data_IF_134145644275
#
_entry.id   IF_134145644275
#
_cell.length_a   1.000
_cell.length_b   1.000
_cell.length_c   1.000
_cell.angle_alpha   90.00
_cell.angle_beta   90.00
_cell.angle_gamma   90.00
#
_symmetry.space_group_name_H-M   'P 1'
#
loop_
_entity.id
_entity.type
_entity.pdbx_description
1 polymer ?
#
# COMPACT_ATOMS: atom_id res chain seq x y z
N UNK A 1 31.79 -9.26 -15.52
CA UNK A 1 31.43 -10.07 -14.04
C UNK A 1 31.09 -8.52 -13.17
N UNK A 2 30.13 -8.17 -13.02
CA UNK A 2 29.41 -7.78 -12.31
C UNK A 2 29.66 -7.73 -10.72
N UNK A 3 30.47 -7.75 -9.69
CA UNK A 3 30.81 -7.51 -8.86
C UNK A 3 29.64 -7.08 -7.87
N UNK A 4 28.50 -7.86 -7.56
CA UNK A 4 27.58 -7.50 -6.53
C UNK A 4 27.77 -7.32 -5.32
N UNK A 5 28.54 -6.93 -4.45
CA UNK A 5 28.25 -6.62 -3.09
C UNK A 5 27.13 -7.43 -2.53
N UNK A 6 27.24 -8.35 -1.70
CA UNK A 6 26.23 -8.61 -0.81
C UNK A 6 25.71 -7.59 -0.21
N UNK A 7 24.25 -8.24 0.14
CA UNK A 7 23.45 -6.81 0.58
C UNK A 7 23.69 -6.87 1.88
N UNK A 8 24.33 -6.29 2.77
CA UNK A 8 24.10 -6.12 4.25
C UNK A 8 23.02 -5.39 4.84
N UNK A 9 22.45 -5.80 5.45
CA UNK A 9 21.38 -5.35 6.33
C UNK A 9 21.81 -4.06 7.12
N UNK A 10 20.81 -2.91 6.89
CA UNK A 10 21.24 -1.83 7.40
C UNK A 10 22.75 -0.77 7.34
N UNK A 11 22.95 -0.96 5.79
CA UNK A 11 24.15 -0.20 4.95
C UNK A 11 23.61 0.38 4.03
N UNK A 12 23.42 1.29 3.79
CA UNK A 12 22.73 2.13 2.34
C UNK A 12 24.05 2.31 1.11
N UNK A 13 25.63 1.76 1.55
CA UNK A 13 26.32 1.59 0.38
C UNK A 13 26.40 0.58 -0.04
N UNK A 14 25.65 -0.52 0.17
CA UNK A 14 25.66 -1.85 -0.28
C UNK A 14 24.18 -1.98 -0.90
N UNK A 15 23.22 -2.77 -1.83
CA UNK A 15 21.91 -3.08 -2.22
C UNK A 15 21.70 -3.28 -0.86
N UNK A 16 20.15 -2.68 -1.01
CA UNK A 16 19.24 -2.69 -0.22
C UNK A 16 18.65 -4.71 0.53
N UNK A 17 18.54 -4.73 1.56
CA UNK A 17 18.26 -6.07 1.97
C UNK A 17 16.74 -6.15 1.47
N UNK A 18 16.34 -7.40 1.48
CA UNK A 18 15.15 -7.82 0.97
C UNK A 18 14.19 -7.55 1.93
N UNK A 19 14.23 -7.57 3.22
CA UNK A 19 13.33 -7.17 4.46
C UNK A 19 12.98 -6.29 4.22
N UNK A 20 13.37 -4.74 3.70
CA UNK A 20 13.36 -4.37 3.78
C UNK A 20 12.41 -3.14 2.64
N UNK A 21 12.41 -4.24 1.10
CA UNK A 21 12.00 -3.65 0.21
C UNK A 21 10.41 -4.19 0.29
N UNK A 22 10.20 -5.62 1.37
CA UNK A 22 8.77 -6.62 1.75
C UNK A 22 8.32 -5.73 2.33
N UNK A 23 8.83 -4.81 3.60
CA UNK A 23 8.15 -3.89 4.41
C UNK A 23 7.88 -2.33 3.81
N UNK A 24 8.44 -2.18 2.56
CA UNK A 24 8.04 -1.13 2.29
C UNK A 24 6.71 -1.25 1.46
N UNK A 25 6.53 -2.49 0.76
CA UNK A 25 5.55 -2.50 0.17
C UNK A 25 4.35 -3.21 0.83
N UNK A 26 4.28 -3.82 2.03
CA UNK A 26 3.78 -4.44 3.02
C UNK A 26 3.22 -3.11 3.96
N UNK A 27 3.97 -1.66 3.82
CA UNK A 27 3.35 -1.00 4.83
C UNK A 27 2.09 -0.16 3.87
N UNK A 28 2.02 -0.23 2.71
CA UNK A 28 1.09 0.24 1.78
C UNK A 28 -0.12 -0.47 2.08
N UNK A 29 -0.25 -1.58 1.76
CA UNK A 29 -1.09 -2.85 2.59
C UNK A 29 -1.46 -2.74 3.60
N UNK A 30 -0.87 -2.36 5.08
CA UNK A 30 -1.03 -2.24 5.97
C UNK A 30 -2.23 -0.74 6.55
N UNK A 31 -1.64 0.44 5.67
CA UNK A 31 -2.33 1.55 5.63
C UNK A 31 -3.79 1.19 5.39
N UNK A 32 -4.33 0.52 4.12
CA UNK A 32 -5.38 0.26 3.19
C UNK A 32 -5.84 -0.56 4.38
N UNK A 33 -5.82 -1.70 4.87
CA UNK A 33 -6.31 -2.59 5.50
C UNK A 33 -6.75 -2.94 7.03
N UNK A 34 -5.58 -2.22 7.77
CA UNK A 34 -5.72 -2.35 9.20
C UNK A 34 -7.45 -1.36 10.02
N UNK A 35 -7.66 -0.36 9.39
CA UNK A 35 -8.90 0.33 9.90
C UNK A 35 -10.05 0.00 9.67
N UNK A 36 -10.27 -1.08 8.61
CA UNK A 36 -11.29 -1.34 7.73
C UNK A 36 -12.13 -1.94 8.72
N UNK A 37 -11.84 -2.44 10.17
CA UNK A 37 -12.76 -3.04 11.40
C UNK A 37 -13.91 -1.73 11.84
N UNK A 38 -13.12 -0.39 12.07
CA UNK A 38 -13.69 0.68 12.39
C UNK A 38 -14.39 1.51 12.10
N UNK A 39 -14.47 1.34 10.40
CA UNK A 39 -14.84 2.33 9.80
C UNK A 39 -16.39 2.22 10.17
N UNK A 40 -17.29 1.63 10.78
CA UNK A 40 -18.96 1.79 11.39
C UNK A 40 -18.64 2.79 12.90
N UNK A 41 -17.50 2.34 13.35
CA UNK A 41 -17.45 3.52 14.65
C UNK A 41 -17.02 4.88 14.35
N UNK A 42 -16.19 4.75 13.40
CA UNK A 42 -15.47 6.30 12.39
C UNK A 42 -17.07 7.25 12.02
N UNK A 43 -17.80 6.17 11.36
CA UNK A 43 -19.07 6.89 11.06
C UNK A 43 -19.54 7.51 12.22
N UNK A 44 -19.98 7.23 13.26
CA UNK A 44 -19.98 7.51 14.09
C UNK A 44 -19.79 8.68 14.88
N UNK A 45 -18.37 8.81 15.01
CA UNK A 45 -17.41 9.41 15.66
C UNK A 45 -18.15 11.07 14.97
N UNK A 46 -17.74 10.79 13.13
CA UNK A 46 -17.68 11.95 12.49
C UNK A 46 -19.32 12.41 12.26
N UNK A 47 -20.24 11.52 12.75
CA UNK A 47 -21.35 12.02 12.34
C UNK A 47 -21.86 12.03 11.23
N UNK A 48 -21.47 10.80 10.60
CA UNK A 48 -21.56 11.02 9.05
C UNK A 48 -22.62 10.04 8.27
N UNK A 49 -22.59 9.65 6.98
CA UNK A 49 -23.18 8.56 6.80
C UNK A 49 -21.94 7.66 6.16
N UNK A 50 -22.17 6.27 6.47
CA UNK A 50 -21.22 5.49 5.95
C UNK A 50 -20.99 5.36 4.72
N UNK A 51 -21.56 5.90 3.49
CA UNK A 51 -21.65 5.67 2.22
C UNK A 51 -20.73 7.57 2.05
N UNK A 52 -20.53 7.90 2.98
CA UNK A 52 -19.16 9.05 2.71
C UNK A 52 -18.20 8.51 3.51
N UNK A 53 -18.38 8.31 4.54
CA UNK A 53 -16.89 7.34 5.61
C UNK A 53 -16.26 6.34 4.46
N UNK A 54 -16.95 5.33 3.55
CA UNK A 54 -16.63 4.43 2.54
C UNK A 54 -15.62 5.54 1.20
N UNK A 55 -15.50 6.53 1.36
CA UNK A 55 -14.97 7.62 0.63
C UNK A 55 -13.58 7.77 0.98
N UNK A 56 -13.27 6.78 2.49
CA UNK A 56 -12.34 6.89 3.30
C UNK A 56 -11.33 5.58 2.07
N UNK A 57 -12.35 4.52 1.75
CA UNK A 57 -11.44 3.81 0.51
C UNK A 57 -11.29 4.12 -0.94
N UNK A 58 -12.43 4.41 -0.93
CA UNK A 58 -12.11 4.59 -2.55
C UNK A 58 -11.48 5.89 -3.34
N UNK A 59 -11.77 6.97 -2.62
CA UNK A 59 -10.68 8.01 -2.95
C UNK A 59 -9.27 7.95 -2.39
N UNK A 60 -8.63 6.79 -1.91
CA UNK A 60 -7.77 6.59 -1.17
C UNK A 60 -6.84 5.66 -2.22
N UNK A 61 -8.01 5.33 -2.77
CA UNK A 61 -7.64 3.73 -4.03
C UNK A 61 -7.16 4.75 -5.31
N UNK A 62 -7.85 5.64 -5.98
CA UNK A 62 -8.34 6.55 -7.08
C UNK A 62 -7.03 7.27 -6.84
N UNK A 63 -6.92 7.98 -5.64
CA UNK A 63 -5.72 8.65 -5.53
C UNK A 63 -4.28 8.03 -5.59
N UNK A 64 -4.39 6.88 -5.04
CA UNK A 64 -3.28 5.96 -5.08
C UNK A 64 -2.81 5.55 -6.47
N UNK A 65 -4.09 4.80 -7.45
CA UNK A 65 -4.04 5.31 -8.82
C UNK A 65 -3.12 6.07 -10.03
N UNK A 66 -4.03 7.29 -9.63
CA UNK A 66 -2.79 8.56 -10.38
C UNK A 66 -1.77 8.12 -10.02
N UNK A 67 -1.40 8.43 -8.12
CA UNK A 67 0.17 8.68 -7.72
C UNK A 67 1.18 7.34 -8.38
N UNK A 68 0.53 5.79 -9.22
CA UNK A 68 1.44 5.27 -9.92
C UNK A 68 1.96 5.57 -11.01
N UNK A 69 0.92 6.11 -11.50
CA UNK A 69 1.55 6.97 -12.87
C UNK A 69 2.68 7.62 -13.11
N UNK A 70 2.79 8.80 -12.10
CA UNK A 70 4.14 9.72 -12.04
C UNK A 70 4.67 8.85 -11.15
N UNK A 71 4.93 8.14 -9.93
CA UNK A 71 5.73 7.92 -8.89
C UNK A 71 6.93 6.86 -9.59
N UNK A 72 7.09 6.40 -11.15
CA UNK A 72 7.91 5.62 -11.54
C UNK A 72 8.50 6.40 -11.95
N UNK A 73 8.05 7.75 -13.05
CA UNK A 73 9.06 8.77 -13.87
C UNK A 73 9.27 9.66 -12.82
N UNK A 74 8.86 10.15 -11.33
CA UNK A 74 9.45 11.08 -11.12
C UNK A 74 10.59 10.48 -10.28
N UNK A 75 10.75 9.06 -10.10
CA UNK A 75 11.79 8.10 -9.16
C UNK A 75 12.81 8.33 -10.13
N UNK A 76 12.83 8.53 -11.29
CA UNK A 76 13.60 7.96 -12.60
C UNK A 76 14.42 9.44 -12.73
N UNK A 77 13.65 9.96 -12.32
CA UNK A 77 14.52 11.50 -12.71
C UNK A 77 15.48 11.82 -11.14
N UNK A 78 14.94 11.89 -10.01
CA UNK A 78 14.75 12.66 -8.82
C UNK A 78 15.94 11.29 -7.57
N UNK A 79 16.02 10.05 -8.58
CA UNK A 79 16.33 8.77 -7.76
C UNK A 79 15.16 7.94 -6.68
N UNK A 80 15.95 7.30 -6.38
CA UNK A 80 14.73 5.59 -5.56
C UNK A 80 14.55 6.35 -4.31
N UNK A 81 15.93 6.57 -3.67
CA UNK A 81 15.63 6.93 -2.18
C UNK A 81 15.06 8.29 -1.66
N UNK A 82 15.44 9.31 -2.19
CA UNK A 82 15.16 10.33 -1.91
C UNK A 82 13.03 10.25 -2.02
N UNK A 83 12.92 9.90 -3.27
CA UNK A 83 11.04 9.96 -3.48
C UNK A 83 10.15 9.07 -2.75
N UNK A 84 11.31 7.92 -1.79
CA UNK A 84 10.83 6.76 -1.18
C UNK A 84 10.49 7.57 0.46
N UNK A 85 11.72 8.41 0.98
CA UNK A 85 11.47 9.00 2.16
C UNK A 85 11.01 10.24 2.39
N UNK A 86 10.71 11.12 0.93
CA UNK A 86 9.70 12.06 0.76
C UNK A 86 8.43 11.88 1.14
N UNK A 87 8.31 10.21 0.77
CA UNK A 87 6.66 9.69 0.81
C UNK A 87 6.68 9.11 2.52
N UNK A 88 7.44 9.26 2.97
CA UNK A 88 7.01 8.96 4.31
C UNK A 88 7.12 9.90 5.39
N UNK A 89 7.60 11.09 4.76
CA UNK A 89 7.56 12.27 5.43
C UNK A 89 5.81 12.58 5.50
N UNK A 90 5.47 12.94 3.98
CA UNK A 90 4.25 13.18 3.66
C UNK A 90 3.16 11.86 4.37
N UNK A 91 3.13 10.86 4.24
CA UNK A 91 2.71 9.97 4.95
C UNK A 91 2.36 10.12 6.89
N UNK A 92 3.66 10.51 7.12
CA UNK A 92 3.34 10.64 8.92
C UNK A 92 2.72 12.28 9.06
N UNK A 93 2.59 13.30 8.28
CA UNK A 93 2.15 14.64 8.43
C UNK A 93 0.68 13.82 7.77
N UNK A 94 0.15 13.50 6.94
CA UNK A 94 -1.01 12.78 6.65
C UNK A 94 -1.55 11.73 8.26
N UNK A 95 -1.06 11.11 8.62
CA UNK A 95 -1.55 9.91 9.31
C UNK A 95 -1.77 11.21 10.82
N UNK A 96 -0.84 11.76 11.17
CA UNK A 96 -0.80 13.04 12.28
C UNK A 96 -2.42 13.74 11.94
N UNK A 97 -2.49 14.23 10.77
CA UNK A 97 -3.69 14.84 10.11
C UNK A 97 -5.31 13.96 10.34
N UNK A 98 -5.21 12.97 10.32
CA UNK A 98 -6.31 11.58 10.73
C UNK A 98 -6.42 11.70 12.21
N UNK A 99 -5.34 11.36 12.43
CA UNK A 99 -5.74 11.34 14.47
C UNK A 99 -6.06 12.51 15.44
N UNK A 100 -5.73 14.30 14.43
CA UNK A 100 -6.30 15.02 14.65
C UNK A 100 -7.32 16.37 14.45
N UNK A 101 -8.05 14.62 12.77
CA UNK A 101 -9.49 15.59 12.18
C UNK A 101 -10.38 15.14 13.26
N UNK A 102 -11.54 15.98 13.50
CA UNK A 102 -12.25 16.12 14.04
C UNK A 102 -13.49 16.46 12.89
N UNK A 103 -13.50 16.72 11.61
CA UNK A 103 -14.53 16.69 10.89
C UNK A 103 -13.96 15.79 9.40
N UNK A 104 -15.23 14.85 8.91
CA UNK A 104 -15.18 13.49 7.81
C UNK A 104 -14.02 14.42 6.86
N UNK A 105 -13.92 15.98 6.38
CA UNK A 105 -13.71 16.38 4.96
C UNK A 105 -12.32 16.47 4.99
N UNK A 106 -11.55 16.80 6.50
CA UNK A 106 -10.74 16.89 6.93
C UNK A 106 -9.99 15.87 7.01
N UNK A 107 -10.51 14.65 7.96
CA UNK A 107 -9.85 13.04 7.58
C UNK A 107 -9.87 12.52 6.33
N UNK A 108 -11.03 13.12 5.27
CA UNK A 108 -11.12 12.33 3.77
C UNK A 108 -9.71 12.81 3.02
N UNK A 109 -9.27 14.23 2.97
CA UNK A 109 -8.19 15.30 2.71
C UNK A 109 -6.39 14.53 3.18
N UNK A 110 -6.66 14.15 4.65
CA UNK A 110 -5.58 13.59 4.82
C UNK A 110 -5.25 12.06 4.54
N UNK A 111 -6.60 11.57 4.57
CA UNK A 111 -6.65 9.62 4.08
C UNK A 111 -6.05 9.64 2.69
N UNK A 112 -6.43 10.86 1.87
CA UNK A 112 -5.90 10.70 0.42
C UNK A 112 -4.07 10.75 0.49
N UNK A 113 -3.48 12.41 1.28
CA UNK A 113 -2.56 12.16 1.45
C UNK A 113 -2.01 11.00 1.83
N UNK A 114 -1.96 10.21 2.76
CA UNK A 114 -1.71 8.86 2.99
C UNK A 114 -1.53 8.15 2.44
N UNK A 115 -1.91 8.43 0.99
CA UNK A 115 -1.89 7.41 -0.53
C UNK A 115 -0.39 7.12 -0.85
N UNK A 116 0.50 8.46 -0.58
CA UNK A 116 1.90 8.67 -1.10
C UNK A 116 2.85 7.08 -0.38
N UNK A 117 2.24 6.84 0.44
CA UNK A 117 3.18 5.30 1.07
C UNK A 117 3.09 4.35 -0.12
N UNK A 118 1.88 4.44 -1.34
CA UNK A 118 2.25 3.61 -2.46
C UNK A 118 3.68 3.71 -3.20
N UNK A 119 4.26 4.50 -2.87
CA UNK A 119 5.91 4.72 -3.30
C UNK A 119 6.45 3.76 -3.22
N UNK A 120 6.41 3.53 -1.48
CA UNK A 120 7.03 2.13 -1.22
C UNK A 120 6.64 0.73 -2.01
N UNK A 121 5.55 0.63 -2.33
CA UNK A 121 5.37 -0.47 -2.89
C UNK A 121 5.44 -0.60 -4.18
N UNK A 122 5.58 0.40 -5.12
CA UNK A 122 6.18 0.97 -6.92
C UNK A 122 7.19 0.69 -6.74
N UNK A 123 8.27 1.54 -5.87
CA UNK A 123 9.84 1.68 -5.93
C UNK A 123 10.39 0.04 -5.42
N UNK A 124 10.34 -0.33 -4.40
CA UNK A 124 10.59 -1.64 -4.24
C UNK A 124 10.40 -3.31 -5.02
N UNK A 125 9.64 -2.57 -6.47
CA UNK A 125 9.91 -3.60 -7.49
C UNK A 125 10.97 -2.94 -8.77
N UNK A 126 11.03 -1.48 -8.73
CA UNK A 126 11.58 -0.65 -9.32
C UNK A 126 13.07 -1.14 -8.82
N UNK A 127 13.49 -1.01 -7.63
CA UNK A 127 14.65 -1.12 -6.89
C UNK A 127 15.07 -2.64 -7.12
N UNK A 128 14.49 -3.79 -7.32
CA UNK A 128 14.77 -4.86 -7.61
C UNK A 128 15.39 -5.16 -8.26
N UNK A 129 14.64 -4.49 -10.01
CA UNK A 129 15.20 -4.61 -11.16
C UNK A 129 16.32 -3.72 -11.16
N UNK A 130 16.85 -2.72 -10.46
CA UNK A 130 17.95 -1.92 -10.52
C UNK A 130 19.07 -2.63 -10.12
N UNK A 131 18.71 -3.44 -9.07
CA UNK A 131 19.91 -4.43 -8.22
C UNK A 131 20.17 -6.07 -8.56
N UNK A 132 19.35 -6.78 -9.60
CA UNK A 132 19.62 -7.80 -9.85
C UNK A 132 19.10 -8.23 -10.98
N UNK A 133 20.32 -9.15 -11.87
CA UNK A 133 19.40 -9.51 -13.27
C UNK A 133 18.25 -10.40 -13.43
N UNK A 134 17.73 -10.15 -14.48
CA UNK A 134 16.43 -10.50 -14.91
C UNK A 134 15.60 -11.86 -14.18
N UNK A 135 16.25 -13.21 -14.44
CA UNK A 135 16.08 -14.22 -13.53
C UNK A 135 16.17 -14.16 -12.00
N UNK A 136 16.64 -13.34 -11.45
CA UNK A 136 16.63 -13.49 -10.07
C UNK A 136 15.74 -12.20 -9.69
N UNK A 137 15.32 -11.27 -10.47
CA UNK A 137 14.38 -10.11 -10.21
C UNK A 137 12.96 -10.73 -10.48
N UNK A 138 12.47 -11.68 -11.00
CA UNK A 138 11.20 -12.18 -10.76
C UNK A 138 11.02 -12.74 -9.34
N UNK A 139 12.32 -14.31 -8.86
CA UNK A 139 11.59 -14.60 -8.06
C UNK A 139 11.48 -13.49 -5.81
N UNK A 140 12.73 -12.27 -6.47
CA UNK A 140 12.92 -11.45 -5.47
C UNK A 140 11.46 -10.32 -5.16
N UNK A 141 10.89 -10.10 -7.31
CA UNK A 141 9.36 -9.41 -6.62
C UNK A 141 8.53 -10.46 -6.44
N UNK A 142 8.41 -12.08 -6.41
CA UNK A 142 7.59 -12.33 -5.58
C UNK A 142 7.78 -12.94 -4.17
N UNK A 143 8.83 -11.94 -3.71
CA UNK A 143 8.85 -12.26 -2.29
C UNK A 143 8.25 -10.82 -1.54
N UNK A 144 9.01 -9.54 -2.62
CA UNK A 144 8.01 -8.30 -1.89
C UNK A 144 6.52 -8.50 -2.52
N UNK A 145 6.04 -9.38 -3.48
CA UNK A 145 4.46 -9.88 -3.66
C UNK A 145 3.70 -10.29 -2.36
N UNK A 146 4.72 -11.43 -1.86
CA UNK A 146 4.41 -12.29 -1.16
C UNK A 146 4.23 -11.66 0.22
N UNK A 147 5.01 -10.41 0.84
CA UNK A 147 4.79 -9.56 2.11
C UNK A 147 3.65 -9.05 1.63
N UNK A 148 3.18 -8.16 0.74
CA UNK A 148 2.00 -7.40 0.45
C UNK A 148 0.73 -8.54 0.40
N UNK A 149 0.60 -9.34 -0.26
CA UNK A 149 -0.22 -10.55 0.25
C UNK A 149 -0.73 -10.83 1.48
N UNK A 150 0.63 -11.37 2.45
CA UNK A 150 -0.02 -11.56 3.68
C UNK A 150 -0.44 -10.51 5.12
N UNK A 151 0.14 -9.03 4.32
CA UNK A 151 -0.52 -7.81 5.23
C UNK A 151 -1.95 -8.31 5.24
N UNK A 152 -2.96 -7.64 4.25
CA UNK A 152 -4.39 -8.09 4.54
C UNK A 152 -5.13 -8.84 5.03
N UNK A 153 -4.25 -10.59 5.45
CA UNK A 153 -4.82 -11.31 6.08
C UNK A 153 -4.49 -11.17 7.54
N UNK A 154 -3.46 -10.03 8.28
CA UNK A 154 -3.93 -10.06 9.74
C UNK A 154 -3.87 -9.00 9.95
N UNK A 155 -3.57 -7.49 9.23
CA UNK A 155 -4.57 -5.96 9.33
C UNK A 155 -5.32 -5.95 9.91
N UNK A 156 -6.72 -6.60 8.92
CA UNK A 156 -8.08 -6.62 9.59
C UNK A 156 -8.36 -7.15 11.28
N UNK A 157 -7.74 -8.67 11.59
CA UNK A 157 -8.37 -8.83 13.04
C UNK A 157 -6.95 -7.70 13.48
N UNK A 158 -5.73 -7.90 13.89
CA UNK A 158 -4.96 -6.39 14.56
C UNK A 158 -5.87 -5.28 14.67
N UNK A 159 -6.18 -4.83 13.67
CA UNK A 159 -7.02 -3.66 13.50
C UNK A 159 -8.35 -3.59 14.39
N UNK A 160 -9.23 -4.78 14.19
CA UNK A 160 -10.05 -4.97 15.01
C UNK A 160 -9.83 -5.00 16.58
N UNK A 161 -9.11 -5.36 16.82
CA UNK A 161 -8.48 -5.93 18.48
C UNK A 161 -8.44 -4.57 19.10
N UNK A 162 -7.22 -3.84 18.40
CA UNK A 162 -7.11 -2.44 18.52
C UNK A 162 -8.49 -1.38 18.70
N UNK A 163 -8.86 -1.58 17.89
CA UNK A 163 -10.23 -0.68 17.54
C UNK A 163 -11.08 -1.01 18.89
N UNK A 164 -11.42 -2.21 19.56
CA UNK A 164 -12.52 -2.96 20.25
C UNK A 164 -11.46 -2.03 21.43
N UNK A 165 -10.22 -2.19 21.97
CA UNK A 165 -9.62 -1.80 22.89
C UNK A 165 -9.30 -0.26 23.26
N UNK A 166 -9.37 0.46 22.03
CA UNK A 166 -8.48 1.60 22.56
C UNK A 166 -9.33 2.55 21.73
N UNK A 167 -10.13 2.04 20.59
CA UNK A 167 -11.00 2.46 19.59
C UNK A 167 -10.29 2.88 18.24
N UNK A 168 -11.02 3.23 17.48
CA UNK A 168 -10.45 3.76 16.15
C UNK A 168 -8.94 4.06 15.70
N UNK A 169 -8.65 5.20 16.78
CA UNK A 169 -7.07 6.02 16.72
C UNK A 169 -6.21 5.15 16.98
N UNK A 170 -6.24 4.69 17.85
CA UNK A 170 -5.45 3.47 17.89
C UNK A 170 -4.82 2.71 16.43
N UNK A 171 -5.08 2.47 15.75
CA UNK A 171 -4.90 2.39 14.07
C UNK A 171 -4.31 2.89 13.52
N UNK A 172 -4.39 4.41 13.62
CA UNK A 172 -3.67 4.82 13.22
C UNK A 172 -2.93 5.35 13.93
N UNK A 173 -2.45 5.65 15.09
CA UNK A 173 -0.92 5.34 15.88
C UNK A 173 -0.34 4.24 15.76
N UNK A 174 -1.02 3.09 15.34
CA UNK A 174 -0.33 1.95 15.12
C UNK A 174 0.47 1.79 13.83
N UNK A 175 -0.07 2.69 12.95
CA UNK A 175 0.40 3.19 11.38
C UNK A 175 1.39 4.35 11.53
N UNK A 176 1.53 5.08 12.16
CA UNK A 176 2.54 6.38 12.57
C UNK A 176 3.72 5.47 13.18
N UNK A 177 3.69 4.75 14.18
CA UNK A 177 4.48 3.58 14.65
C UNK A 177 5.52 2.79 13.63
N UNK A 178 4.43 1.75 13.33
CA UNK A 178 5.39 1.28 12.06
C UNK A 178 6.06 1.78 10.95
N UNK A 179 5.09 2.92 10.93
CA UNK A 179 5.14 3.50 9.82
C UNK A 179 6.91 4.61 10.52
N UNK A 180 7.31 4.68 11.32
CA UNK A 180 8.23 5.21 11.68
C UNK A 180 9.94 4.44 11.94
N UNK A 181 9.59 2.70 11.93
CA UNK A 181 10.37 1.86 11.81
C UNK A 181 10.72 2.03 10.42
N UNK A 182 9.73 1.37 9.74
CA UNK A 182 9.87 1.31 8.20
C UNK A 182 11.04 2.03 7.80
N UNK A 183 10.40 3.91 7.67
CA UNK A 183 11.24 4.49 7.65
C UNK A 183 13.03 4.45 8.01
N UNK A 184 13.18 4.20 9.29
CA UNK A 184 13.93 4.23 9.72
C UNK A 184 14.81 3.08 9.07
N UNK A 185 14.25 1.55 8.61
CA UNK A 185 14.96 0.74 8.14
C UNK A 185 15.29 1.57 6.63
N UNK A 186 14.59 1.98 5.84
CA UNK A 186 14.51 2.75 4.36
C UNK A 186 15.47 3.61 4.63
N UNK A 187 15.75 4.35 6.00
CA UNK A 187 16.77 5.53 5.82
C UNK A 187 18.57 4.73 5.87
N UNK A 188 18.48 3.96 6.78
CA UNK A 188 19.81 3.38 7.26
C UNK A 188 19.92 2.32 5.66
N UNK A 189 19.42 1.56 5.57
CA UNK A 189 19.84 -0.03 4.27
C UNK A 189 19.26 0.74 3.09
N UNK A 190 18.12 1.52 2.45
CA UNK A 190 18.21 2.28 1.02
C UNK A 190 19.29 2.71 0.73
N UNK A 191 20.12 2.66 -0.17
CA UNK A 191 21.04 3.52 -1.35
C UNK A 191 20.55 3.65 -2.01
N UNK A 192 21.09 4.89 -2.54
CA UNK A 192 20.16 4.93 -4.44
C UNK A 192 20.84 4.06 -5.15
N UNK A 193 19.80 3.50 -5.77
CA UNK A 193 20.11 2.17 -6.60
C UNK A 193 19.74 2.57 -8.28
N UNK A 194 19.59 4.06 -8.52
CA UNK A 194 18.91 4.01 -10.19
C UNK A 194 20.60 5.13 -10.37
N UNK A 195 21.27 4.15 -11.12
CA UNK A 195 22.69 4.75 -11.43
C UNK A 195 22.10 5.37 -13.23
N UNK A 196 21.21 5.93 -13.59
CA UNK A 196 20.65 5.90 -14.56
C UNK A 196 20.14 6.88 -14.60
N UNK A 197 19.72 7.93 -14.38
CA UNK A 197 19.11 9.20 -14.18
C UNK A 197 18.85 9.65 -15.71
N UNK A 198 17.47 9.24 -15.34
CA UNK A 198 16.91 9.79 -17.44
C UNK A 198 16.70 10.83 -17.42
N UNK A 199 16.86 11.78 -18.27
CA UNK A 199 16.79 13.28 -18.67
C UNK A 199 15.40 13.18 -19.53
N UNK A 200 14.40 13.36 -19.01
CA UNK A 200 13.33 13.25 -20.01
C UNK A 200 11.69 12.08 -19.52
N UNK A 201 10.66 13.58 -18.67
CA UNK A 201 9.45 12.77 -18.30
C UNK A 201 8.81 12.73 -19.74
N UNK A 202 9.31 13.38 -20.70
CA UNK A 202 8.51 13.26 -22.18
C UNK A 202 8.40 12.22 -22.59
N UNK A 203 9.10 11.13 -22.31
CA UNK A 203 9.34 10.16 -23.33
C UNK A 203 8.70 8.75 -22.83
N UNK A 204 8.83 8.47 -21.94
CA UNK A 204 7.50 7.73 -20.77
C UNK A 204 5.96 8.28 -21.46
N UNK A 205 5.23 9.33 -21.21
CA UNK A 205 4.11 9.81 -21.56
C UNK A 205 3.50 9.55 -23.37
N UNK A 206 5.22 9.49 -24.22
CA UNK A 206 4.81 9.39 -25.34
C UNK A 206 4.26 7.94 -25.55
N UNK A 207 4.78 6.82 -24.92
CA UNK A 207 3.99 5.80 -25.09
C UNK A 207 2.79 5.26 -24.78
N UNK A 208 2.45 6.22 -24.23
CA UNK A 208 0.62 5.81 -23.49
C UNK A 208 -0.43 5.81 -24.88
N UNK A 209 -0.26 6.60 -25.65
CA UNK A 209 -0.77 6.82 -26.61
C UNK A 209 -1.20 5.46 -27.53
N UNK A 210 -0.05 4.69 -27.54
CA UNK A 210 0.24 3.62 -28.02
C UNK A 210 -0.72 2.05 -27.70
N UNK A 211 -0.64 2.51 -25.98
CA UNK A 211 -0.82 1.36 -25.33
C UNK A 211 -2.55 1.73 -24.99
N UNK A 212 -3.30 2.54 -25.26
CA UNK A 212 -4.46 2.64 -25.21
C UNK A 212 -5.46 2.40 -26.91
N UNK A 213 -4.43 2.17 -27.66
CA UNK A 213 -5.08 1.64 -29.17
C UNK A 213 -4.95 -0.06 -28.61
N UNK A 214 -3.98 -0.38 -27.91
CA UNK A 214 -3.78 -1.69 -27.98
C UNK A 214 -5.56 -2.18 -27.33
N UNK A 215 -6.66 -3.26 -28.06
CA UNK A 215 -6.98 -3.90 -27.81
C UNK A 215 -6.87 -5.00 -26.94
N UNK A 216 -5.55 -5.64 -26.45
CA UNK A 216 -4.83 -6.56 -26.03
C UNK A 216 -4.79 -5.70 -24.94
N UNK A 217 -4.42 -5.03 -24.62
CA UNK A 217 -4.02 -3.83 -23.18
C UNK A 217 -5.59 -3.62 -22.62
N UNK A 218 -6.31 -3.29 -23.00
CA UNK A 218 -7.93 -3.04 -22.71
C UNK A 218 -8.68 -4.49 -22.05
N UNK A 219 -8.55 -5.55 -22.91
CA UNK A 219 -8.57 -7.05 -22.35
C UNK A 219 -8.65 -7.45 -21.24
N UNK A 220 -6.83 -6.90 -20.56
CA UNK A 220 -6.33 -7.41 -19.76
C UNK A 220 -6.60 -6.35 -18.54
N UNK A 221 -6.89 -5.09 -18.90
CA UNK A 221 -7.42 -3.98 -17.86
C UNK A 221 -8.62 -4.11 -17.42
N UNK A 222 -9.65 -4.81 -18.40
CA UNK A 222 -11.17 -5.01 -17.49
C UNK A 222 -11.04 -6.46 -17.03
N UNK A 223 -10.33 -7.28 -17.45
CA UNK A 223 -10.22 -8.38 -16.28
C UNK A 223 -9.67 -8.13 -14.78
N UNK A 224 -8.70 -7.36 -15.14
CA UNK A 224 -8.28 -7.17 -13.82
C UNK A 224 -8.97 -5.86 -13.04
N UNK A 225 -10.01 -5.04 -13.99
CA UNK A 225 -10.68 -4.00 -13.19
C UNK A 225 -12.13 -4.79 -12.37
N UNK A 226 -12.76 -5.39 -13.01
CA UNK A 226 -13.77 -6.74 -12.64
C UNK A 226 -13.43 -7.44 -11.53
N UNK A 227 -12.32 -7.93 -11.31
CA UNK A 227 -11.57 -8.74 -10.56
C UNK A 227 -11.46 -8.14 -9.21
N UNK A 228 -10.43 -7.21 -9.74
CA UNK A 228 -10.52 -6.20 -8.01
C UNK A 228 -11.59 -5.71 -7.70
N UNK A 229 -12.79 -4.98 -8.83
CA UNK A 229 -13.81 -3.74 -8.28
C UNK A 229 -14.86 -5.42 -7.73
N UNK A 230 -15.06 -6.06 -7.77
CA UNK A 230 -15.32 -7.18 -7.05
C UNK A 230 -15.03 -7.21 -5.61
N UNK A 231 -14.00 -7.09 -5.09
CA UNK A 231 -12.49 -7.03 -4.22
C UNK A 231 -13.18 -6.30 -2.99
N UNK A 232 -12.70 -4.59 -3.99
CA UNK A 232 -12.79 -4.04 -3.23
C UNK A 232 -14.19 -3.37 -3.03
N UNK A 233 -15.57 -4.04 -3.23
CA UNK A 233 -17.02 -4.02 -3.21
C UNK A 233 -17.02 -4.64 -2.00
N UNK A 234 -16.75 -5.77 -1.77
CA UNK A 234 -16.28 -6.49 -0.67
C UNK A 234 -15.88 -5.80 0.71
N UNK A 235 -14.84 -5.14 0.79
CA UNK A 235 -14.06 -4.73 1.40
C UNK A 235 -14.78 -3.56 2.18
N UNK A 236 -15.56 -2.53 1.03
CA UNK A 236 -16.25 -1.30 1.40
C UNK A 236 -17.43 -1.73 1.97
N UNK A 237 -18.09 -3.14 1.94
CA UNK A 237 -19.19 -3.51 2.39
C UNK A 237 -19.50 -3.81 3.29
N UNK A 238 -18.38 -5.11 3.13
CA UNK A 238 -18.39 -5.82 4.44
C UNK A 238 -18.31 -5.57 6.36
N UNK A 239 -17.31 -4.60 6.34
CA UNK A 239 -17.45 -4.24 7.83
C UNK A 239 -18.90 -3.40 8.60
N UNK A 240 -19.82 -2.93 7.09
CA UNK A 240 -20.89 -2.43 7.26
C UNK A 240 -22.37 -3.88 7.58
N UNK A 241 -21.76 -4.39 6.95
CA UNK A 241 -23.10 -5.71 7.19
C UNK A 241 -22.26 -6.60 8.27
N UNK A 242 -21.28 -6.72 8.59
CA UNK A 242 -20.66 -7.13 9.90
C UNK A 242 -21.36 -7.07 11.06
N UNK A 243 -21.39 -5.44 11.12
CA UNK A 243 -21.57 -4.50 12.57
C UNK A 243 -23.16 -4.67 12.85
N UNK A 244 -23.79 -4.31 11.02
CA UNK A 244 -25.39 -3.63 11.34
C UNK A 244 -26.34 -5.17 11.31
N UNK A 245 -25.77 -6.15 10.43
CA UNK A 245 -26.68 -7.11 10.01
C UNK A 245 -26.58 -8.20 10.91
N UNK A 246 -25.02 -8.67 11.38
CA UNK A 246 -24.57 -9.97 12.28
C UNK A 246 -24.41 -9.01 14.19
N UNK A 247 -24.43 -7.55 13.93
CA UNK A 247 -24.05 -7.60 15.10
C UNK A 247 -22.35 -7.98 15.66
N UNK A 248 -21.45 -8.54 14.85
CA UNK A 248 -20.49 -8.87 15.32
C UNK A 248 -19.09 -7.51 15.61
N UNK A 249 -18.47 -7.61 16.85
CA UNK A 249 -17.50 -6.55 17.27
C UNK A 249 -16.61 -6.54 16.03
N UNK A 250 -16.06 -5.39 15.80
CA UNK A 250 -14.16 -5.15 14.81
C UNK A 250 -13.86 -6.21 14.99
N UNK A 251 -13.08 -6.88 16.35
CA UNK A 251 -11.92 -8.21 16.18
C UNK A 251 -12.71 -9.30 15.51
N UNK A 252 -13.90 -9.52 15.65
CA UNK A 252 -14.73 -10.65 15.09
C UNK A 252 -14.39 -10.70 13.71
N UNK A 253 -15.35 -9.44 13.06
CA UNK A 253 -15.24 -8.87 11.57
C UNK A 253 -13.63 -9.24 10.90
N UNK A 254 -13.09 -8.85 11.69
CA UNK A 254 -11.19 -8.96 11.36
C UNK A 254 -10.66 -10.26 11.22
N UNK A 255 -11.21 -11.35 11.99
CA UNK A 255 -10.91 -12.91 12.07
C UNK A 255 -11.38 -13.41 11.05
N UNK A 256 -12.83 -13.23 10.64
CA UNK A 256 -13.19 -13.45 9.62
C UNK A 256 -12.97 -12.63 8.28
N UNK A 257 -12.49 -11.83 8.30
CA UNK A 257 -11.79 -11.20 7.19
C UNK A 257 -10.40 -11.87 6.92
N UNK A 258 -9.99 -12.43 7.45
CA UNK A 258 -8.52 -13.04 7.65
C UNK A 258 -8.87 -14.83 6.91
N UNK A 259 -9.83 -15.04 7.30
CA UNK A 259 -10.57 -16.61 7.07
C UNK A 259 -10.69 -16.12 5.09
N UNK A 260 -11.67 -15.25 5.10
CA UNK A 260 -11.72 -15.06 3.56
C UNK A 260 -10.22 -14.61 2.42
N UNK A 261 -9.41 -14.29 3.22
CA UNK A 261 -8.01 -13.56 2.27
C UNK A 261 -7.31 -14.91 2.52
N UNK A 262 -7.32 -16.15 3.49
CA UNK A 262 -6.50 -17.65 3.26
C UNK A 262 -7.06 -18.17 1.66
N UNK A 263 -8.20 -17.74 1.28
CA UNK A 263 -9.03 -18.29 -0.11
C UNK A 263 -7.90 -17.17 -0.95
N UNK A 264 -7.55 -16.25 -1.06
CA UNK A 264 -6.49 -15.63 -1.96
C UNK A 264 -4.96 -16.32 -2.30
N UNK A 265 -4.67 -16.81 -0.83
CA UNK A 265 -3.53 -17.20 -0.68
C UNK A 265 -3.27 -18.58 -1.23
N UNK A 266 -4.19 -19.77 -1.22
CA UNK A 266 -4.46 -20.72 -1.78
C UNK A 266 -5.03 -20.60 -3.23
N UNK A 267 -5.66 -19.91 -3.75
CA UNK A 267 -5.67 -19.37 -5.15
C UNK A 267 -4.60 -18.95 -6.16
N UNK A 268 -3.61 -18.11 -5.13
CA UNK A 268 -2.50 -17.63 -5.53
C UNK A 268 -1.55 -18.90 -5.42
N UNK A 269 -1.20 -19.86 -4.76
CA UNK A 269 -0.39 -21.01 -4.97
C UNK A 269 -0.58 -22.09 -5.57
N UNK A 270 -2.30 -22.34 -5.83
CA UNK A 270 -2.55 -22.72 -7.05
C UNK A 270 -2.22 -22.22 -8.39
N UNK A 271 -2.17 -21.00 -8.20
CA UNK A 271 -2.33 -20.42 -10.17
C UNK A 271 -0.63 -20.08 -10.22
N UNK A 272 0.39 -20.56 -9.49
CA UNK A 272 1.71 -20.14 -10.15
C UNK A 272 2.25 -21.52 -9.83
#
# INVERSE_FOLDING_TARGET
MSNTKDAIYLNNSTPPHILTLVSLAGMAALSMNIFLPSLPGMTAYFDTTYAIMNLSISMYLAFTALLQLFIGPISDQVGRRPVVLISFVIFFIATIGCLLSTSIEVFLIFRMLQAFIVTGMVLSRAIVRDIVEDEKAASMIGYVTMGMAIVPMFAPAIGGFLNDLFGWKANFSMLLFIGIIIAAFAYFDLGETNNNISKGFSKQFKEYPELFKSKRFWAYCFTTVFASGSFFSFIGGAPFVSTNSFELSSSAFGIYFGVTTLGYVVGSFISG
#
